data_IF_242833458400
#
_entry.id   IF_242833458400
#
_cell.length_a   1.000
_cell.length_b   1.000
_cell.length_c   1.000
_cell.angle_alpha   90.00
_cell.angle_beta   90.00
_cell.angle_gamma   90.00
#
_symmetry.space_group_name_H-M   'P 1'
#
loop_
_entity.id
_entity.type
_entity.pdbx_description
1 polymer ?
#
# COMPACT_ATOMS: atom_id res chain seq x y z
N UNK A 1 3.84 14.09 -3.02
CA UNK A 1 3.59 13.48 -1.55
C UNK A 1 4.79 12.63 -1.63
N UNK A 2 5.55 12.19 -0.27
CA UNK A 2 6.14 11.49 0.06
C UNK A 2 5.55 10.41 0.79
N UNK A 3 5.71 9.04 0.58
CA UNK A 3 5.11 8.14 1.40
C UNK A 3 5.93 7.85 2.80
N UNK A 4 5.16 7.59 3.48
CA UNK A 4 5.53 7.42 5.00
C UNK A 4 6.39 5.73 5.11
N UNK A 5 7.28 5.72 6.44
CA UNK A 5 7.89 3.77 6.27
C UNK A 5 6.67 2.60 6.43
N UNK A 6 5.77 3.34 6.96
CA UNK A 6 4.79 2.23 7.46
C UNK A 6 3.57 2.20 6.01
N UNK A 7 3.11 3.55 5.18
CA UNK A 7 2.93 3.40 3.62
C UNK A 7 3.49 2.11 2.78
N UNK A 8 5.04 2.60 2.88
CA UNK A 8 5.92 2.14 1.89
C UNK A 8 5.88 0.76 2.30
N UNK A 9 6.01 0.14 3.44
CA UNK A 9 5.58 -1.14 3.55
C UNK A 9 4.66 -2.07 3.43
N UNK A 10 3.58 -1.48 3.69
CA UNK A 10 2.10 -1.86 3.15
C UNK A 10 2.09 -1.88 1.43
N UNK A 11 2.36 -1.01 0.97
CA UNK A 11 2.46 -0.78 -0.16
C UNK A 11 3.48 -1.68 -1.41
N UNK A 12 4.40 -2.32 -0.47
CA UNK A 12 5.45 -3.68 -0.74
C UNK A 12 4.73 -5.13 -0.17
N UNK A 13 4.08 -4.87 0.53
CA UNK A 13 2.95 -6.26 0.88
C UNK A 13 2.28 -6.34 -0.26
N UNK A 14 1.19 -5.23 -0.71
CA UNK A 14 0.30 -5.06 -2.16
C UNK A 14 0.85 -5.59 -3.10
N UNK A 15 2.03 -5.13 -3.81
CA UNK A 15 2.57 -5.26 -5.13
C UNK A 15 2.71 -6.96 -4.93
N UNK A 16 3.45 -7.65 -4.10
CA UNK A 16 2.89 -9.02 -3.72
C UNK A 16 2.12 -9.89 -4.27
N UNK A 17 1.06 -9.23 -4.27
CA UNK A 17 -0.37 -9.54 -4.41
C UNK A 17 -1.27 -10.05 -3.03
N UNK A 18 -0.27 -9.35 -1.73
CA UNK A 18 -1.40 -10.10 -0.62
C UNK A 18 -2.46 -9.39 -0.48
N UNK A 19 -3.54 -9.94 0.28
CA UNK A 19 -4.93 -9.90 0.62
C UNK A 19 -4.71 -9.03 2.04
N UNK A 20 -5.65 -7.70 1.92
CA UNK A 20 -5.67 -7.00 3.00
C UNK A 20 -5.15 -7.89 4.57
N UNK A 21 -5.94 -8.99 4.85
CA UNK A 21 -5.94 -9.80 5.78
C UNK A 21 -4.39 -10.09 6.29
N UNK A 22 -3.66 -10.73 5.19
CA UNK A 22 -2.52 -11.11 4.86
C UNK A 22 -1.54 -10.16 5.58
N UNK A 23 -1.83 -8.82 4.86
CA UNK A 23 -1.22 -7.65 5.12
C UNK A 23 -1.24 -7.03 6.16
N UNK A 24 -1.90 -7.08 7.16
CA UNK A 24 -2.49 -6.92 8.52
C UNK A 24 -1.36 -7.41 9.46
N UNK A 25 -1.83 -9.24 9.14
CA UNK A 25 -0.85 -10.51 9.60
C UNK A 25 0.78 -10.02 9.99
N UNK A 26 1.39 -9.52 8.74
CA UNK A 26 2.61 -9.49 8.87
C UNK A 26 2.88 -7.90 9.06
N UNK A 27 2.01 -7.21 9.28
CA UNK A 27 3.11 -6.36 10.07
C UNK A 27 2.06 -5.91 11.00
N UNK A 28 1.61 -6.78 11.70
CA UNK A 28 1.03 -6.96 12.86
C UNK A 28 -0.10 -5.88 13.66
N UNK A 29 -0.75 -4.94 12.58
CA UNK A 29 -1.84 -4.32 12.41
C UNK A 29 -3.02 -4.83 12.69
N UNK A 30 -4.33 -4.26 12.53
CA UNK A 30 -5.50 -4.78 11.97
C UNK A 30 -5.77 -4.45 10.81
N UNK A 31 -6.56 -5.02 10.22
CA UNK A 31 -7.12 -5.02 8.52
C UNK A 31 -7.59 -3.70 8.58
N UNK A 32 -8.44 -3.19 9.46
CA UNK A 32 -8.80 -1.57 9.54
C UNK A 32 -7.66 -0.65 9.03
N UNK A 33 -6.97 -0.84 10.18
CA UNK A 33 -5.87 0.15 10.16
C UNK A 33 -5.23 -0.39 8.45
N UNK A 34 -4.90 -1.64 8.19
CA UNK A 34 -4.29 -1.31 6.46
C UNK A 34 -5.66 -0.37 5.83
N UNK A 35 -7.01 -0.58 5.74
CA UNK A 35 -7.91 0.45 4.68
C UNK A 35 -7.13 1.62 4.95
N UNK A 36 -7.17 2.21 6.27
CA UNK A 36 -7.13 3.21 6.71
C UNK A 36 -5.56 3.89 5.86
N UNK A 37 -4.24 3.22 5.90
CA UNK A 37 -3.23 3.71 4.97
C UNK A 37 -3.53 2.95 3.57
N UNK A 38 -4.10 2.36 3.10
CA UNK A 38 -4.28 2.32 1.45
C UNK A 38 -4.84 3.44 1.04
N UNK A 39 -6.07 3.95 1.83
CA UNK A 39 -6.58 5.53 1.40
C UNK A 39 -5.74 6.47 1.30
N UNK A 40 -4.76 6.49 2.42
CA UNK A 40 -3.96 7.60 1.99
C UNK A 40 -2.71 7.17 1.24
N UNK A 41 -2.49 5.77 0.77
CA UNK A 41 -1.48 5.60 -0.29
C UNK A 41 -2.31 5.99 -1.53
N UNK A 42 -3.67 5.80 -2.07
CA UNK A 42 -4.14 5.93 -3.11
C UNK A 42 -4.16 7.44 -3.38
N UNK A 43 -4.65 8.02 -1.87
CA UNK A 43 -4.56 9.54 -2.14
C UNK A 43 -3.24 10.20 -2.91
N UNK A 44 -2.33 9.79 -2.35
CA UNK A 44 -0.52 10.22 -1.97
C UNK A 44 -0.05 9.69 -4.16
N UNK A 45 -0.67 8.77 -4.38
CA UNK A 45 -0.39 8.16 -5.73
C UNK A 45 -1.12 8.53 -6.75
N UNK A 46 -2.52 9.11 -6.65
CA UNK A 46 -3.62 10.07 -7.45
C UNK A 46 -4.27 9.02 -8.28
N UNK A 47 -4.47 7.41 -7.07
CA UNK A 47 -5.51 6.37 -8.01
C UNK A 47 -6.62 5.58 -7.05
N UNK A 48 -7.20 5.19 -7.65
CA UNK A 48 -8.79 5.13 -6.65
C UNK A 48 -8.65 3.27 -6.86
N UNK A 49 -7.31 2.62 -7.36
CA UNK A 49 -7.69 0.98 -7.06
C UNK A 49 -6.00 0.55 -7.05
N UNK A 50 -6.23 -0.72 -6.09
CA UNK A 50 -5.24 -1.84 -5.96
C UNK A 50 -4.21 -1.55 -7.21
N UNK A 51 -4.76 -2.15 -8.57
CA UNK A 51 -4.15 -2.09 -9.48
C UNK A 51 -3.27 -0.75 -10.03
N UNK A 52 -4.08 0.41 -10.13
CA UNK A 52 -3.44 1.56 -10.51
C UNK A 52 -2.45 2.09 -9.09
N UNK A 53 -2.66 1.31 -7.55
CA UNK A 53 -1.40 1.56 -6.91
C UNK A 53 -0.13 0.71 -7.21
N UNK A 54 -0.28 -0.25 -7.35
CA UNK A 54 1.00 -0.92 -7.69
C UNK A 54 1.44 -0.84 -9.02
N UNK A 55 0.82 -0.51 -9.92
CA UNK A 55 1.42 0.40 -11.07
C UNK A 55 1.79 1.53 -11.33
N UNK A 56 1.19 2.41 -10.30
CA UNK A 56 2.14 4.00 -10.13
C UNK A 56 3.18 3.36 -8.78
N UNK A 57 3.46 2.65 -8.10
CA UNK A 57 4.70 2.38 -7.37
C UNK A 57 5.63 1.70 -8.41
N UNK A 58 5.57 0.72 -9.36
CA UNK A 58 6.42 0.70 -10.26
C UNK A 58 6.82 1.40 -10.95
N UNK A 59 6.18 2.29 -11.62
CA UNK A 59 6.74 3.44 -12.42
C UNK A 59 7.45 4.39 -11.94
N UNK A 60 7.23 4.88 -10.72
CA UNK A 60 7.46 5.53 -10.02
C UNK A 60 8.66 5.47 -9.19
N UNK A 61 8.96 4.25 -8.91
CA UNK A 61 10.33 2.84 -8.50
C UNK A 61 9.92 3.27 -6.70
N UNK A 62 9.02 3.06 -6.55
CA UNK A 62 8.32 3.83 -4.80
C UNK A 62 8.69 2.29 -4.25
N UNK A 63 8.80 1.10 -5.10
CA UNK A 63 8.84 -0.30 -4.18
C UNK A 63 10.37 -0.77 -4.29
N UNK A 64 11.01 -1.69 -2.91
CA UNK A 64 12.37 -1.93 -3.23
C UNK A 64 12.86 -3.13 -4.09
#
# INVERSE_FOLDING_TARGET
PTLTPRERDILTQLSRGLPNRDIARALFISETTVKTHLRRIYDKLGVDTRSGAVAVAKEQRLLP
#
